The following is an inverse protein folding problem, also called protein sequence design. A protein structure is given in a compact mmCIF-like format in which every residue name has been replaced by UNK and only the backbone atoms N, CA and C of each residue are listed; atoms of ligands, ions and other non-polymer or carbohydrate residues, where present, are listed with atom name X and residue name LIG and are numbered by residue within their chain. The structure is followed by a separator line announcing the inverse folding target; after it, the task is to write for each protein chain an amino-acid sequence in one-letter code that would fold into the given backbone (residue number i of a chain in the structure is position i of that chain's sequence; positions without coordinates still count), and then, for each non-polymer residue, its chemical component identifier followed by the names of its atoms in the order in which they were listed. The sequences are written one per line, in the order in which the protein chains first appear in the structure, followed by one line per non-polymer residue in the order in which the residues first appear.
data_IF_009784958821
#
_entry.id   IF_009784958821
#
_cell.length_a   1.000
_cell.length_b   1.000
_cell.length_c   1.000
_cell.angle_alpha   90.00
_cell.angle_beta   90.00
_cell.angle_gamma   90.00
#
_symmetry.space_group_name_H-M   'P 1'
#
loop_
_entity.id
_entity.type
_entity.pdbx_description
1 polymer ?
#
# COMPACT_ATOMS: atom_id res chain seq x y z
N UNK A 1 -26.13 19.32 -0.76
CA UNK A 1 -25.20 20.21 0.71
C UNK A 1 -23.62 19.21 -0.21
N UNK A 2 -23.17 19.99 -0.63
CA UNK A 2 -21.66 19.89 -1.15
C UNK A 2 -20.69 20.34 -0.01
N UNK A 3 -19.94 19.23 0.22
CA UNK A 3 -18.49 19.56 1.42
C UNK A 3 -17.12 19.53 0.48
N UNK A 4 -16.98 20.90 0.29
CA UNK A 4 -15.76 20.96 0.22
C UNK A 4 -14.51 21.04 0.89
N UNK A 5 -13.55 20.12 0.78
CA UNK A 5 -12.40 20.20 1.65
C UNK A 5 -11.00 20.56 0.73
N UNK A 6 -10.73 21.77 0.92
CA UNK A 6 -9.55 22.73 1.17
C UNK A 6 -8.21 21.45 1.01
N UNK A 7 -7.63 21.37 -0.05
CA UNK A 7 -5.69 21.64 0.31
C UNK A 7 -5.13 22.57 -0.04
N UNK A 8 -4.82 24.03 0.40
CA UNK A 8 -4.20 24.91 0.19
C UNK A 8 -2.75 24.84 0.67
N UNK A 9 -2.05 25.06 -0.42
CA UNK A 9 -0.07 25.46 -0.60
C UNK A 9 0.40 23.94 -0.43
N UNK A 10 0.52 23.43 -1.54
CA UNK A 10 2.06 22.85 -1.40
C UNK A 10 3.12 23.86 -1.95
N UNK A 11 4.24 24.08 -1.26
CA UNK A 11 5.23 25.07 -2.53
C UNK A 11 5.90 24.03 -3.01
N UNK A 12 6.33 24.24 -4.24
CA UNK A 12 7.15 23.45 -5.84
C UNK A 12 8.33 22.41 -5.05
N UNK A 13 8.97 23.14 -4.04
CA UNK A 13 9.87 22.74 -3.43
C UNK A 13 9.53 21.36 -2.72
N UNK A 14 8.96 20.83 -2.29
CA UNK A 14 8.48 19.54 -1.73
C UNK A 14 8.22 18.26 -3.09
N UNK A 15 8.46 18.83 -3.81
CA UNK A 15 8.01 17.69 -5.40
C UNK A 15 9.36 16.53 -5.09
N UNK A 16 10.40 17.32 -5.23
CA UNK A 16 11.64 16.55 -5.74
C UNK A 16 12.47 15.63 -4.33
N UNK A 17 11.55 14.91 -3.78
CA UNK A 17 12.14 14.05 -2.86
C UNK A 17 11.75 12.87 -2.70
N UNK A 18 10.33 12.45 -3.70
CA UNK A 18 10.48 11.16 -4.02
C UNK A 18 9.17 11.40 -4.57
N UNK A 19 9.06 11.75 -6.14
CA UNK A 19 8.83 11.43 -7.04
C UNK A 19 9.41 10.10 -7.89
N UNK A 20 8.05 9.04 -7.22
CA UNK A 20 7.83 7.79 -7.61
C UNK A 20 7.35 8.23 -9.75
N UNK A 21 8.27 7.54 -10.42
CA UNK A 21 7.84 8.19 -12.25
C UNK A 21 6.78 7.15 -12.46
N UNK A 22 6.08 7.81 -12.15
CA UNK A 22 4.12 7.36 -13.11
C UNK A 22 4.00 8.42 -13.54
N UNK A 23 4.44 8.12 -14.84
CA UNK A 23 4.06 8.92 -16.00
C UNK A 23 2.79 8.53 -16.25
N UNK A 24 1.36 9.48 -15.71
CA UNK A 24 -0.16 8.88 -15.44
C UNK A 24 -0.52 9.69 -16.79
N UNK A 25 -0.83 9.05 -17.99
CA UNK A 25 -1.51 9.37 -19.30
C UNK A 25 -2.93 9.66 -19.00
N UNK A 26 -3.59 10.72 -19.07
CA UNK A 26 -4.92 10.75 -19.81
C UNK A 26 -5.03 10.90 -21.50
N UNK A 27 -6.25 9.41 -21.21
CA UNK A 27 -6.24 9.26 -22.56
C UNK A 27 -7.31 10.06 -23.36
N UNK A 28 -8.03 11.04 -23.69
CA UNK A 28 -8.72 11.36 -24.02
C UNK A 28 -9.81 9.87 -24.94
N UNK A 29 -10.82 9.87 -24.38
CA UNK A 29 -11.76 9.22 -24.86
C UNK A 29 -11.92 8.70 -25.96
N UNK A 30 -11.44 7.33 -26.29
CA UNK A 30 -11.71 6.70 -27.59
C UNK A 30 -12.84 5.94 -27.94
N UNK A 31 -14.19 6.88 -28.36
CA UNK A 31 -15.42 5.78 -28.88
C UNK A 31 -14.88 5.07 -29.91
N UNK A 32 -15.63 3.97 -29.23
CA UNK A 32 -15.88 3.23 -30.70
C UNK A 32 -14.68 2.44 -31.63
N UNK A 33 -14.03 1.16 -30.90
CA UNK A 33 -14.29 -0.09 -31.72
C UNK A 33 -14.20 -1.89 -30.93
N UNK A 34 -14.78 -2.07 -30.96
CA UNK A 34 -14.26 -3.63 -30.43
C UNK A 34 -14.56 -4.32 -31.20
N UNK A 35 -13.74 -4.11 -31.98
CA UNK A 35 -13.70 -5.22 -33.46
C UNK A 35 -12.50 -6.23 -32.75
N UNK A 36 -13.24 -7.26 -32.33
CA UNK A 36 -12.31 -8.31 -32.48
C UNK A 36 -11.57 -8.76 -33.23
N UNK A 37 -10.17 -9.23 -32.44
CA UNK A 37 -9.09 -9.39 -33.66
C UNK A 37 -9.47 -10.46 -33.36
N UNK A 38 -9.79 -11.48 -34.64
CA UNK A 38 -9.21 -12.86 -34.92
C UNK A 38 -7.69 -13.19 -35.18
N UNK A 39 -6.95 -13.30 -34.14
CA UNK A 39 -5.73 -13.54 -34.59
C UNK A 39 -5.52 -14.92 -35.85
N UNK A 40 -5.22 -14.88 -36.83
CA UNK A 40 -5.05 -15.72 -37.88
C UNK A 40 -3.48 -16.52 -37.59
N UNK A 41 -2.50 -16.44 -36.34
CA UNK A 41 -1.38 -16.54 -36.06
C UNK A 41 -1.16 -17.26 -34.69
N UNK A 42 -1.48 -18.49 -34.73
CA UNK A 42 -1.17 -19.16 -33.33
C UNK A 42 -0.45 -18.88 -32.70
N UNK A 43 1.27 -18.67 -33.33
CA UNK A 43 2.11 -18.18 -32.24
C UNK A 43 1.94 -16.74 -32.07
N UNK A 44 1.04 -15.92 -32.72
CA UNK A 44 1.12 -14.52 -32.13
C UNK A 44 0.34 -14.88 -31.23
N UNK A 45 -1.14 -15.27 -30.82
CA UNK A 45 -1.97 -15.57 -30.04
C UNK A 45 -1.10 -16.41 -28.77
N UNK A 46 -0.56 -17.63 -28.64
CA UNK A 46 0.65 -18.12 -27.99
C UNK A 46 1.49 -17.39 -27.23
N UNK A 47 1.74 -16.20 -28.25
CA UNK A 47 2.97 -15.50 -27.44
C UNK A 47 2.22 -14.31 -26.62
N UNK A 48 1.39 -13.86 -27.11
CA UNK A 48 0.84 -12.60 -26.26
C UNK A 48 0.21 -13.13 -24.85
N UNK A 49 -0.83 -14.33 -24.78
CA UNK A 49 -1.32 -15.35 -23.91
C UNK A 49 -0.13 -15.80 -22.75
N UNK A 50 1.10 -16.33 -23.25
CA UNK A 50 2.24 -16.36 -22.31
C UNK A 50 2.91 -15.03 -21.50
N UNK A 51 2.75 -14.14 -22.54
CA UNK A 51 3.08 -12.70 -21.87
C UNK A 51 2.48 -12.33 -20.68
N UNK A 52 0.71 -12.42 -21.32
CA UNK A 52 -0.20 -12.52 -19.86
C UNK A 52 -0.10 -12.98 -18.80
N UNK A 53 -0.08 -14.12 -19.15
CA UNK A 53 -0.07 -15.33 -17.90
C UNK A 53 1.30 -14.83 -17.08
N UNK A 54 2.24 -14.35 -17.46
CA UNK A 54 3.57 -14.31 -16.54
C UNK A 54 3.36 -13.13 -16.04
N UNK A 55 2.85 -11.93 -16.40
CA UNK A 55 2.75 -10.37 -15.67
C UNK A 55 1.60 -10.86 -14.95
N UNK A 56 0.26 -11.64 -14.79
CA UNK A 56 -0.54 -11.61 -14.12
C UNK A 56 -0.24 -12.82 -12.92
N UNK A 57 0.60 -13.73 -13.19
CA UNK A 57 1.26 -14.45 -12.10
C UNK A 57 2.56 -13.44 -11.40
N UNK A 58 3.20 -12.94 -11.69
CA UNK A 58 3.82 -11.79 -10.94
C UNK A 58 3.15 -10.79 -10.04
N UNK A 59 2.03 -10.24 -10.66
CA UNK A 59 1.30 -9.61 -10.09
C UNK A 59 0.28 -10.27 -8.49
N UNK A 60 0.17 -11.24 -8.94
CA UNK A 60 -0.55 -12.49 -8.14
C UNK A 60 0.59 -12.74 -7.24
N UNK A 61 1.72 -13.10 -7.39
CA UNK A 61 2.90 -12.91 -6.06
C UNK A 61 3.15 -11.54 -5.23
N UNK A 62 3.51 -10.10 -5.80
CA UNK A 62 3.02 -8.92 -5.72
C UNK A 62 1.75 -8.73 -4.74
N UNK A 63 0.93 -8.81 -5.22
CA UNK A 63 0.02 -8.92 -4.09
C UNK A 63 0.04 -9.88 -2.80
N UNK A 64 0.93 -10.87 -2.89
CA UNK A 64 1.36 -11.95 -1.57
C UNK A 64 2.03 -11.08 -0.67
N UNK A 65 2.98 -10.10 -1.33
CA UNK A 65 3.73 -9.37 -0.05
C UNK A 65 3.23 -8.55 1.05
N UNK A 66 2.37 -7.85 0.21
CA UNK A 66 1.14 -7.42 0.89
C UNK A 66 0.43 -7.92 2.12
N UNK A 67 -0.13 -9.33 1.84
CA UNK A 67 -0.47 -9.89 2.73
C UNK A 67 0.18 -10.59 4.20
N UNK A 68 1.60 -10.72 3.58
CA UNK A 68 2.37 -10.73 4.58
C UNK A 68 2.65 -9.49 5.50
N UNK A 69 3.01 -8.33 5.09
CA UNK A 69 2.95 -7.28 5.73
C UNK A 69 1.63 -7.46 6.91
N UNK A 70 0.08 -6.90 6.04
CA UNK A 70 -0.28 -7.41 7.02
C UNK A 70 -0.94 -8.25 7.98
N UNK A 71 -0.40 -9.03 7.67
CA UNK A 71 -0.28 -10.02 9.14
C UNK A 71 1.40 -9.97 9.76
N UNK A 72 1.95 -9.42 9.43
CA UNK A 72 3.11 -9.44 10.43
C UNK A 72 2.14 -7.50 10.95
N UNK A 73 1.90 -6.67 10.38
CA UNK A 73 1.39 -5.59 10.86
C UNK A 73 0.32 -6.67 12.19
N UNK A 74 -0.32 -6.91 12.03
CA UNK A 74 -1.50 -7.29 12.81
C UNK A 74 -0.95 -8.18 14.28
N UNK A 75 -0.43 -9.04 13.78
CA UNK A 75 0.72 -9.88 14.42
C UNK A 75 1.36 -8.76 15.44
N UNK A 76 2.20 -7.79 15.59
CA UNK A 76 2.78 -6.53 15.72
C UNK A 76 1.28 -5.94 16.77
N UNK A 77 0.84 -5.66 16.46
CA UNK A 77 -0.34 -4.82 16.80
C UNK A 77 -0.82 -5.63 18.39
N UNK A 78 -1.26 -7.38 18.17
CA UNK A 78 -1.61 -7.98 18.73
C UNK A 78 -0.49 -8.59 20.08
N UNK A 79 0.76 -8.26 20.05
CA UNK A 79 1.97 -8.49 20.50
C UNK A 79 1.68 -7.27 21.74
N UNK A 80 1.80 -6.13 21.14
CA UNK A 80 1.38 -4.71 21.84
C UNK A 80 0.71 -5.21 22.32
N UNK A 81 -0.11 -5.52 22.06
CA UNK A 81 -1.49 -4.82 22.69
C UNK A 81 -1.71 -6.00 24.12
N UNK A 82 -1.55 -7.16 23.86
CA UNK A 82 -0.94 -8.09 24.72
C UNK A 82 -0.47 -7.81 26.11
N UNK A 83 0.99 -6.96 25.88
CA UNK A 83 2.11 -7.15 26.62
C UNK A 83 2.12 -5.24 27.32
N UNK A 84 1.96 -4.74 26.69
CA UNK A 84 1.92 -3.18 26.81
C UNK A 84 0.54 -2.62 27.39
N UNK A 85 -0.76 -2.65 26.64
CA UNK A 85 -1.63 -1.54 26.59
C UNK A 85 -3.23 -3.13 26.05
N UNK A 86 -3.69 -3.23 26.92
CA UNK A 86 -5.11 -3.81 26.38
C UNK A 86 -5.69 -2.75 25.84
N UNK A 87 -6.87 -3.35 24.84
CA UNK A 87 -7.61 -2.39 23.86
C UNK A 87 -8.62 -1.61 24.55
N UNK A 88 -8.94 -1.67 25.73
CA UNK A 88 -9.71 -0.56 26.83
C UNK A 88 -8.78 0.25 26.86
N UNK A 89 -7.15 0.17 27.32
CA UNK A 89 -6.16 1.13 28.17
C UNK A 89 -6.06 2.00 26.53
N UNK A 90 -5.76 1.31 25.46
CA UNK A 90 -5.91 2.33 24.19
C UNK A 90 -6.44 2.84 23.77
N UNK A 91 -7.94 2.46 24.12
CA UNK A 91 -9.12 3.53 23.93
C UNK A 91 -9.12 4.81 24.46
N UNK A 92 -8.54 4.38 26.09
CA UNK A 92 -8.81 5.41 27.47
C UNK A 92 -7.82 6.30 26.86
N UNK A 93 -5.93 6.06 26.12
CA UNK A 93 -4.91 7.10 25.84
C UNK A 93 -5.18 7.92 24.54
N UNK A 94 -5.70 7.01 23.60
CA UNK A 94 -5.68 7.61 22.37
C UNK A 94 -7.33 7.87 21.93
N UNK A 95 -7.69 9.03 21.71
CA UNK A 95 -9.10 9.26 20.51
C UNK A 95 -9.23 8.31 19.12
N UNK A 96 -7.82 8.10 18.08
CA UNK A 96 -7.64 7.93 17.30
C UNK A 96 -7.79 6.51 17.63
N UNK A 97 -7.64 5.29 18.46
CA UNK A 97 -7.78 4.39 18.98
C UNK A 97 -9.42 4.29 18.99
N UNK A 98 -10.33 4.99 19.83
CA UNK A 98 -11.27 4.42 20.44
C UNK A 98 -12.50 4.95 19.07
N UNK A 99 -11.78 5.91 18.10
CA UNK A 99 -12.62 6.01 16.23
C UNK A 99 -12.64 4.44 15.54
N UNK A 100 -11.32 4.32 15.67
CA UNK A 100 -11.14 2.68 14.84
C UNK A 100 -11.59 1.82 15.67
N UNK A 101 -11.23 1.12 17.36
CA UNK A 101 -12.36 0.02 17.32
C UNK A 101 -14.08 0.07 17.65
N UNK A 102 -14.74 0.95 17.75
CA UNK A 102 -15.59 1.88 17.84
C UNK A 102 -16.47 1.44 19.66
N UNK A 103 -17.42 0.78 18.98
CA UNK A 103 -18.10 0.13 20.59
C UNK A 103 -17.56 -1.56 20.67
N UNK A 104 -17.69 -1.75 19.66
CA UNK A 104 -17.53 -3.35 19.98
C UNK A 104 -15.80 -3.57 20.67
N UNK A 105 -14.98 -2.78 20.66
CA UNK A 105 -13.52 -2.84 21.26
C UNK A 105 -12.97 -4.31 21.02
N UNK A 106 -13.06 -4.86 19.27
CA UNK A 106 -12.10 -6.08 19.34
C UNK A 106 -11.75 -5.82 17.92
N UNK A 107 -10.65 -6.92 17.72
CA UNK A 107 -9.69 -6.72 15.82
C UNK A 107 -10.62 -7.75 15.06
N UNK A 108 -11.97 -7.96 15.74
CA UNK A 108 -13.00 -8.96 14.85
C UNK A 108 -13.32 -7.78 13.54
N UNK A 109 -12.90 -8.12 12.24
CA UNK A 109 -13.33 -7.73 11.05
C UNK A 109 -12.74 -5.76 10.83
N UNK A 110 -10.93 -6.29 11.38
CA UNK A 110 -10.27 -4.91 11.03
C UNK A 110 -9.88 -5.36 9.94
N UNK A 111 -9.70 -4.52 8.45
CA UNK A 111 -8.95 -4.27 7.46
C UNK A 111 -7.47 -3.55 7.25
N UNK A 112 -7.21 -4.19 6.39
CA UNK A 112 -5.46 -3.67 6.39
C UNK A 112 -5.42 -2.24 7.04
N UNK A 113 -6.84 -1.53 6.03
CA UNK A 113 -6.00 -0.16 6.54
C UNK A 113 -6.74 0.45 7.93
N UNK A 114 -7.31 -0.48 8.31
CA UNK A 114 -7.80 -0.20 9.82
C UNK A 114 -6.49 -1.01 10.56
N UNK A 115 -5.84 -1.73 10.30
CA UNK A 115 -4.43 -1.66 11.19
C UNK A 115 -3.38 -0.76 10.70
N UNK A 116 -3.62 -0.68 9.54
CA UNK A 116 -2.27 0.88 9.64
C UNK A 116 -2.29 2.18 10.47
N UNK A 117 -3.73 2.40 10.55
CA UNK A 117 -4.19 3.34 11.11
C UNK A 117 -4.01 2.70 12.58
N UNK A 118 -4.12 2.10 13.04
CA UNK A 118 -4.91 1.78 14.68
C UNK A 118 -2.55 1.34 15.19
N UNK A 119 -1.54 1.04 14.06
CA UNK A 119 -0.18 1.33 14.02
C UNK A 119 0.23 2.84 13.88
N UNK A 120 -0.49 3.24 13.01
CA UNK A 120 0.48 5.07 13.47
C UNK A 120 -0.16 5.73 14.93
N UNK A 121 -1.40 5.32 15.27
CA UNK A 121 -1.95 5.39 16.93
C UNK A 121 -1.24 5.51 17.64
N UNK A 122 -0.93 4.04 17.85
CA UNK A 122 0.40 3.63 18.84
C UNK A 122 1.40 4.14 18.63
N UNK A 123 2.32 4.30 17.31
CA UNK A 123 3.52 4.94 17.33
C UNK A 123 3.48 6.01 17.43
N UNK A 124 2.63 7.16 18.07
CA UNK A 124 2.03 8.27 18.28
C UNK A 124 2.52 8.74 19.73
N UNK A 125 1.45 7.62 20.48
CA UNK A 125 1.53 7.42 22.12
C UNK A 125 2.60 6.96 22.65
N UNK A 126 3.38 5.72 22.21
CA UNK A 126 4.22 4.93 22.81
C UNK A 126 5.78 5.59 22.46
N UNK A 127 6.50 6.23 23.44
CA UNK A 127 7.80 6.69 23.35
C UNK A 127 8.69 5.33 23.12
N UNK A 128 8.42 4.27 23.61
CA UNK A 128 9.49 3.35 23.66
C UNK A 128 10.01 2.83 21.97
N UNK A 129 8.91 3.15 20.73
CA UNK A 129 9.40 3.18 19.54
C UNK A 129 10.74 4.08 19.21
N UNK A 130 10.71 5.05 20.12
CA UNK A 130 11.69 6.02 19.82
C UNK A 130 13.01 4.92 20.10
N UNK A 131 13.21 4.03 20.03
CA UNK A 131 14.83 3.38 20.42
C UNK A 131 15.07 2.31 19.14
N UNK A 132 13.87 2.22 17.66
CA UNK A 132 13.92 2.04 16.73
C UNK A 132 14.62 3.02 15.51
N UNK A 133 15.61 3.08 15.03
CA UNK A 133 16.12 4.26 14.38
C UNK A 133 15.38 4.69 13.37
N UNK A 134 14.61 3.78 12.56
CA UNK A 134 13.85 4.33 11.35
C UNK A 134 12.31 5.55 11.93
N UNK A 135 12.14 4.85 13.66
CA UNK A 135 11.18 5.97 14.52
C UNK A 135 11.54 6.50 15.31
N UNK A 136 12.89 7.07 15.55
CA UNK A 136 13.35 7.70 16.14
C UNK A 136 13.29 9.16 16.17
N UNK A 137 12.36 9.41 15.52
CA UNK A 137 11.66 10.93 15.50
C UNK A 137 10.31 10.67 15.12
N UNK A 138 9.36 11.79 15.02
CA UNK A 138 8.01 12.32 14.45
C UNK A 138 8.08 11.89 12.97
N UNK A 139 8.98 12.60 12.41
CA UNK A 139 9.36 12.71 10.50
C UNK A 139 9.46 11.22 10.40
N UNK A 140 10.67 10.65 10.84
CA UNK A 140 10.65 9.18 10.56
C UNK A 140 9.21 7.95 10.72
N UNK A 141 8.50 8.44 11.78
CA UNK A 141 7.14 7.75 11.81
C UNK A 141 6.18 8.42 11.02
N UNK A 142 6.15 9.66 10.61
CA UNK A 142 4.85 9.56 9.92
C UNK A 142 5.87 9.65 8.42
N UNK A 143 7.01 9.57 8.01
CA UNK A 143 7.87 8.93 6.78
C UNK A 143 7.12 7.26 6.55
N UNK A 144 7.31 6.29 8.08
CA UNK A 144 6.68 5.22 7.67
C UNK A 144 5.01 4.96 7.89
N UNK A 145 4.41 6.01 8.38
CA UNK A 145 3.22 5.85 8.13
C UNK A 145 2.46 5.95 6.81
N UNK A 146 3.32 6.79 6.10
CA UNK A 146 2.98 7.39 4.66
C UNK A 146 3.28 6.49 3.74
N UNK A 147 4.44 5.56 4.10
CA UNK A 147 5.14 5.05 3.28
C UNK A 147 3.96 3.82 3.34
N UNK A 148 3.38 3.30 4.75
CA UNK A 148 2.75 2.17 4.72
C UNK A 148 1.45 2.00 4.18
N UNK A 149 0.76 3.34 3.93
CA UNK A 149 -0.59 3.75 3.49
C UNK A 149 -0.18 3.93 2.01
N UNK A 150 0.57 4.32 1.22
CA UNK A 150 1.04 4.06 -0.04
C UNK A 150 1.35 2.68 -0.84
N UNK A 151 1.91 1.70 0.52
CA UNK A 151 1.86 0.31 0.06
C UNK A 151 0.59 -0.71 -0.28
N UNK A 152 -0.38 0.30 0.76
CA UNK A 152 -1.51 -0.39 0.58
C UNK A 152 -2.43 -0.01 -0.50
N UNK A 153 -2.34 1.12 -0.81
CA UNK A 153 -2.83 1.65 -1.98
C UNK A 153 -2.49 1.40 -3.36
N UNK A 154 -0.58 1.47 -3.80
CA UNK A 154 -0.35 0.14 -4.98
C UNK A 154 -0.85 -1.39 -4.85
N UNK A 155 -1.28 -1.72 -3.64
CA UNK A 155 -1.83 -3.23 -3.43
C UNK A 155 -3.00 -3.19 -4.16
N UNK A 156 -3.69 -2.17 -3.45
CA UNK A 156 -5.26 -2.50 -4.02
C UNK A 156 -5.28 -2.02 -6.00
N UNK A 157 -4.68 -1.71 -6.68
CA UNK A 157 -4.35 -1.11 -7.65
C UNK A 157 -3.94 -2.62 -8.35
N UNK A 158 -2.95 -3.20 -7.79
CA UNK A 158 -2.47 -4.41 -7.99
C UNK A 158 -3.80 -5.62 -8.29
N UNK A 159 -4.38 -5.11 -7.21
CA UNK A 159 -5.49 -6.44 -7.02
C UNK A 159 -6.60 -6.03 -7.82
N UNK A 160 -6.94 -4.72 -8.04
CA UNK A 160 -8.42 -4.90 -8.41
C UNK A 160 -8.13 -3.50 -10.05
N UNK A 161 -7.31 -3.76 -10.54
CA UNK A 161 -6.58 -2.94 -11.76
C UNK A 161 -6.69 -4.35 -13.41
N UNK A 162 -7.43 -3.56 -13.87
CA UNK A 162 -7.53 -4.67 -15.04
C UNK A 162 -6.06 -3.98 -15.83
N UNK A 163 -5.65 -5.50 -16.30
CA UNK A 163 -4.16 -5.71 -16.80
C UNK A 163 -4.56 -5.59 -18.46
N UNK A 164 -4.33 -4.61 -19.09
CA UNK A 164 -4.18 -4.30 -20.61
C UNK A 164 -2.48 -4.49 -21.27
N UNK A 165 -2.62 -4.75 -22.46
CA UNK A 165 -1.09 -4.67 -23.10
C UNK A 165 -1.37 -3.68 -24.35
N UNK A 166 -0.80 -2.29 -23.19
CA UNK A 166 -1.26 -1.72 -25.35
C UNK A 166 0.41 -1.55 -26.19
N UNK A 167 -0.12 -1.43 -27.16
CA UNK A 167 0.47 -0.58 -28.54
C UNK A 167 1.25 -1.83 -28.95
N UNK A 168 2.15 -1.66 -29.96
CA UNK A 168 2.88 -3.11 -30.94
C UNK A 168 3.81 -3.72 -29.95
N UNK A 169 4.20 -3.00 -29.23
CA UNK A 169 5.33 -3.64 -27.81
C UNK A 169 4.42 -4.42 -26.91
N UNK A 170 3.34 -4.39 -26.55
CA UNK A 170 2.35 -5.37 -25.86
C UNK A 170 3.19 -4.73 -24.67
N UNK A 171 3.26 -3.33 -24.28
CA UNK A 171 3.34 -3.05 -22.88
C UNK A 171 2.57 -3.33 -22.07
N UNK A 172 2.71 -3.62 -20.79
CA UNK A 172 1.71 -4.32 -19.38
C UNK A 172 1.58 -2.61 -18.69
N UNK A 173 0.32 -2.48 -18.88
CA UNK A 173 -0.53 -1.06 -18.01
C UNK A 173 -1.46 -2.23 -16.97
N UNK A 174 -2.07 -1.32 -15.99
CA UNK A 174 -2.99 -1.35 -15.19
C UNK A 174 -3.48 -0.11 -15.31
N UNK A 175 -4.95 -0.22 -16.03
CA UNK A 175 -5.85 0.44 -15.82
C UNK A 175 -6.72 0.17 -14.38
N UNK A 176 -7.16 1.80 -13.85
CA UNK A 176 -7.46 1.45 -12.43
C UNK A 176 -8.36 2.95 -12.50
N UNK A 177 -9.08 2.83 -11.54
CA UNK A 177 -10.37 4.21 -11.62
C UNK A 177 -10.50 4.79 -10.12
N UNK A 178 -9.93 6.08 -10.54
CA UNK A 178 -9.91 6.71 -9.44
C UNK A 178 -10.94 8.26 -9.42
N UNK A 179 -11.86 7.99 -8.89
CA UNK A 179 -12.19 9.33 -8.76
C UNK A 179 -13.37 9.40 -10.17
N UNK A 180 -13.71 8.67 -9.79
CA UNK A 180 -14.57 7.86 -11.57
C UNK A 180 -13.97 8.31 -12.97
N UNK A 181 -12.28 8.53 -12.63
CA UNK A 181 -11.51 8.79 -14.11
C UNK A 181 -10.70 7.19 -14.16
N UNK A 182 -10.25 7.60 -14.85
CA UNK A 182 -9.43 6.11 -15.72
C UNK A 182 -7.77 6.63 -15.71
N UNK A 183 -7.42 5.67 -15.12
CA UNK A 183 -5.72 6.16 -15.14
C UNK A 183 -4.57 4.62 -15.07
N UNK A 184 -3.91 4.61 -15.94
CA UNK A 184 -3.31 3.48 -16.52
C UNK A 184 -1.57 3.88 -15.71
N UNK A 185 -1.46 2.56 -15.08
CA UNK A 185 -0.18 2.91 -14.48
C UNK A 185 0.61 1.57 -15.41
N UNK A 186 1.67 1.64 -15.74
CA UNK A 186 2.69 1.15 -16.84
C UNK A 186 3.51 0.31 -15.42
N UNK A 187 3.30 -1.29 -16.07
CA UNK A 187 4.02 -2.40 -15.22
C UNK A 187 5.64 -2.13 -15.78
N UNK A 188 6.20 -2.02 -14.63
CA UNK A 188 7.75 -1.52 -15.03
C UNK A 188 8.61 -2.52 -13.95
N UNK A 189 10.19 -3.10 -14.31
CA UNK A 189 10.99 -3.52 -13.33
C UNK A 189 11.47 -2.45 -12.17
N UNK A 190 11.50 -0.92 -12.52
CA UNK A 190 11.68 -0.10 -11.51
C UNK A 190 10.40 0.07 -10.48
N UNK A 191 9.02 -0.03 -11.32
CA UNK A 191 7.72 0.01 -10.30
C UNK A 191 8.21 -1.15 -8.99
N UNK A 192 8.32 -2.53 -9.95
CA UNK A 192 8.41 -3.59 -8.71
C UNK A 192 9.60 -3.85 -8.31
N UNK A 193 10.26 -3.38 -8.44
CA UNK A 193 11.98 -3.50 -7.28
C UNK A 193 11.53 -2.26 -6.51
N UNK A 194 10.85 -1.02 -6.82
CA UNK A 194 10.59 -0.65 -5.74
C UNK A 194 9.57 -0.87 -4.37
N UNK A 195 8.59 -1.71 -5.34
CA UNK A 195 7.25 -2.03 -4.37
C UNK A 195 8.23 -3.43 -3.47
N UNK A 196 9.16 -3.94 -4.11
CA UNK A 196 10.15 -5.31 -3.41
C UNK A 196 11.00 -4.34 -2.31
N UNK A 197 11.23 -2.97 -2.68
CA UNK A 197 12.74 -2.32 -1.22
C UNK A 197 11.44 -2.02 -0.62
N UNK A 198 10.49 -1.27 -0.83
CA UNK A 198 9.27 -1.30 0.04
C UNK A 198 8.40 -1.80 0.98
N UNK A 199 8.34 -3.30 0.47
CA UNK A 199 8.01 -4.18 1.28
C UNK A 199 9.31 -4.71 2.37
N UNK A 200 10.28 -4.58 1.98
CA UNK A 200 11.62 -4.98 2.94
C UNK A 200 12.05 -3.85 3.86
N UNK A 201 11.69 -2.65 3.40
CA UNK A 201 11.52 -1.53 4.67
C UNK A 201 10.70 -1.70 5.20
N UNK A 202 9.52 -1.67 5.27
CA UNK A 202 8.40 -2.02 6.00
C UNK A 202 8.40 -3.41 6.69
N UNK A 203 8.85 -4.42 6.33
CA UNK A 203 8.62 -5.65 6.89
C UNK A 203 9.96 -5.12 8.13
N UNK A 204 10.72 -4.85 7.74
CA UNK A 204 11.93 -4.74 8.88
C UNK A 204 11.52 -3.92 10.35
N UNK A 205 11.32 -2.67 10.14
CA UNK A 205 10.55 -1.63 10.95
C UNK A 205 9.17 -2.70 11.77
N UNK A 206 8.52 -3.30 10.98
CA UNK A 206 7.16 -4.28 11.79
C UNK A 206 8.18 -5.32 12.45
N UNK A 207 9.26 -5.92 12.17
CA UNK A 207 9.70 -6.68 13.20
C UNK A 207 10.73 -5.99 14.21
N UNK A 208 11.21 -4.93 14.12
CA UNK A 208 11.50 -4.28 15.09
C UNK A 208 10.08 -3.58 16.15
N UNK A 209 9.62 -3.41 15.72
CA UNK A 209 8.05 -2.62 16.17
C UNK A 209 7.56 -4.36 17.04
N UNK A 210 7.66 -5.41 16.69
CA UNK A 210 7.78 -6.86 17.41
C UNK A 210 8.57 -6.86 18.70
N UNK A 211 9.57 -6.76 18.28
CA UNK A 211 11.06 -6.62 19.77
C UNK A 211 10.64 -5.89 20.51
N UNK A 212 10.68 -4.64 20.52
CA UNK A 212 10.60 -3.63 21.46
C UNK A 212 8.78 -3.93 22.12
N UNK A 213 8.06 -4.44 21.56
CA UNK A 213 6.79 -4.21 21.74
C UNK A 213 6.71 -5.79 22.85
N UNK A 214 7.87 -7.12 22.29
CA UNK A 214 8.47 -8.00 23.24
C UNK A 214 9.08 -7.87 24.59
N UNK A 215 9.60 -6.45 24.66
CA UNK A 215 11.39 -6.14 25.32
C UNK A 215 12.19 -6.94 25.36
N UNK A 216 12.17 -7.58 23.70
CA UNK A 216 13.41 -8.08 23.44
C UNK A 216 14.36 -6.72 22.58
N UNK A 217 15.41 -7.28 22.97
CA UNK A 217 16.78 -5.97 23.16
C UNK A 217 16.95 -6.12 20.97
N UNK A 218 17.11 -4.54 20.82
CA UNK A 218 17.56 -4.75 19.39
C UNK A 218 19.16 -4.79 19.08
N UNK A 219 19.34 -5.59 18.22
CA UNK A 219 20.90 -5.85 17.65
C UNK A 219 21.34 -4.66 16.72
#
# INVERSE_FOLDING_TARGET
MSRITFFKNLKENDINKFQISTVMWEFDNIKDDFTRFKYEDSNKFDFIHERFDMISFGLGKIIRLAEIINYELSTAIFIYSKNKHDIESLCKLSKDCREIFGEKKTFKGFTFAKFAFLMSAILKMDSDFYRITDLNTKEKRKTFTKTLNYFIEDRNYFAHGHLELIGDNLRPHLQVVIENRDYYIKISEELINTYINTFQYLLDIIYNINRVSSNIPLH
#
